data_IF_553668895303
#
_entry.id   IF_553668895303
#
_cell.length_a   1.000
_cell.length_b   1.000
_cell.length_c   1.000
_cell.angle_alpha   90.00
_cell.angle_beta   90.00
_cell.angle_gamma   90.00
#
_symmetry.space_group_name_H-M   'P 1'
#
loop_
_entity.id
_entity.type
_entity.pdbx_description
1 polymer ?
#
# COMPACT_ATOMS: atom_id res chain seq x y z
N UNK A 1 -57.06 -9.71 -3.72
CA UNK A 1 -55.89 -10.71 -4.66
C UNK A 1 -54.46 -9.98 -4.92
N UNK A 2 -54.88 -9.04 -5.57
CA UNK A 2 -53.33 -8.44 -6.50
C UNK A 2 -52.51 -7.55 -5.14
N UNK A 3 -52.88 -6.62 -4.23
CA UNK A 3 -52.65 -5.93 -3.34
C UNK A 3 -51.43 -7.22 -2.30
N UNK A 4 -51.88 -8.76 -1.90
CA UNK A 4 -51.13 -9.36 -1.31
C UNK A 4 -50.08 -10.26 -1.98
N UNK A 5 -50.51 -10.11 -3.35
CA UNK A 5 -49.22 -10.38 -4.28
C UNK A 5 -48.06 -9.55 -4.70
N UNK A 6 -48.46 -8.48 -4.72
CA UNK A 6 -47.89 -7.29 -4.60
C UNK A 6 -46.66 -7.30 -3.24
N UNK A 7 -47.56 -7.03 -2.09
CA UNK A 7 -46.81 -7.41 -0.86
C UNK A 7 -45.45 -8.33 -0.52
N UNK A 8 -45.95 -9.79 -1.76
CA UNK A 8 -44.99 -10.74 -0.97
C UNK A 8 -43.74 -11.05 -2.45
N UNK A 9 -44.52 -10.00 -3.42
CA UNK A 9 -43.13 -9.85 -4.30
C UNK A 9 -42.04 -8.91 -3.81
N UNK A 10 -42.73 -7.90 -3.42
CA UNK A 10 -41.74 -6.55 -2.64
C UNK A 10 -40.95 -7.48 -1.04
N UNK A 11 -41.78 -8.34 -0.51
CA UNK A 11 -40.99 -9.17 0.38
C UNK A 11 -39.94 -10.04 0.02
N UNK A 12 -39.78 -10.68 -1.30
CA UNK A 12 -38.92 -11.65 -1.87
C UNK A 12 -37.71 -10.73 -2.37
N UNK A 13 -38.09 -9.55 -3.26
CA UNK A 13 -37.25 -8.57 -3.45
C UNK A 13 -36.27 -8.34 -2.24
N UNK A 14 -36.66 -7.73 -1.47
CA UNK A 14 -36.22 -6.89 -0.26
C UNK A 14 -35.33 -8.29 0.45
N UNK A 15 -35.60 -9.62 0.55
CA UNK A 15 -34.84 -10.25 1.36
C UNK A 15 -33.99 -11.20 0.45
N UNK A 16 -33.88 -10.82 -1.01
CA UNK A 16 -32.90 -11.79 -2.13
C UNK A 16 -32.11 -10.17 -1.99
N UNK A 17 -32.26 -9.10 -2.29
CA UNK A 17 -31.24 -8.03 -1.80
C UNK A 17 -30.55 -8.01 -0.38
N UNK A 18 -31.23 -8.22 0.80
CA UNK A 18 -30.56 -8.23 2.23
C UNK A 18 -29.66 -9.23 2.19
N UNK A 19 -29.51 -10.54 1.43
CA UNK A 19 -28.38 -11.36 1.22
C UNK A 19 -27.44 -11.47 0.58
N UNK A 20 -28.20 -10.61 -0.60
CA UNK A 20 -26.68 -10.35 -1.46
C UNK A 20 -26.09 -8.84 -1.10
N UNK A 21 -26.37 -8.23 -0.10
CA UNK A 21 -25.78 -6.81 0.26
C UNK A 21 -25.26 -7.81 1.58
N UNK A 22 -25.39 -8.42 2.09
CA UNK A 22 -24.70 -9.53 3.39
C UNK A 22 -23.65 -10.54 2.54
N UNK A 23 -24.19 -11.10 1.66
CA UNK A 23 -23.06 -11.94 0.95
C UNK A 23 -21.86 -10.85 0.30
N UNK A 24 -22.25 -9.57 -0.05
CA UNK A 24 -21.31 -8.55 -0.55
C UNK A 24 -20.24 -8.44 0.61
N UNK A 25 -21.01 -7.90 1.51
CA UNK A 25 -20.22 -7.50 2.74
C UNK A 25 -19.03 -8.42 3.21
N UNK A 26 -19.87 -9.70 3.12
CA UNK A 26 -18.90 -10.74 3.58
C UNK A 26 -18.03 -11.36 2.43
N UNK A 27 -18.03 -11.38 1.87
CA UNK A 27 -16.93 -11.52 0.57
C UNK A 27 -15.71 -10.24 0.81
N UNK A 28 -16.64 -9.01 0.81
CA UNK A 28 -15.35 -7.65 0.75
C UNK A 28 -14.32 -7.76 2.21
N UNK A 29 -15.27 -8.28 3.49
CA UNK A 29 -14.46 -8.41 4.18
C UNK A 29 -13.65 -9.64 4.49
N UNK A 30 -14.07 -10.39 3.55
CA UNK A 30 -13.40 -11.89 4.16
C UNK A 30 -14.34 -12.24 5.40
N UNK A 31 -13.63 -14.16 5.23
CA UNK A 31 -14.50 -14.80 6.38
C UNK A 31 -13.86 -14.52 8.15
N UNK A 32 -12.93 -13.69 7.98
CA UNK A 32 -12.30 -12.83 9.47
C UNK A 32 -12.92 -11.41 9.26
N UNK A 33 -13.28 -11.19 9.27
CA UNK A 33 -13.50 -9.47 10.16
C UNK A 33 -13.28 -10.09 11.53
N UNK A 34 -12.37 -9.77 11.88
CA UNK A 34 -11.68 -9.63 13.17
C UNK A 34 -12.41 -7.72 13.25
N UNK A 35 -13.43 -8.21 14.01
CA UNK A 35 -13.82 -6.52 14.65
C UNK A 35 -12.80 -5.81 15.04
N UNK A 36 -12.75 -4.98 14.37
CA UNK A 36 -11.12 -3.67 14.94
C UNK A 36 -11.51 -4.31 16.18
N UNK A 37 -11.01 -4.22 16.89
CA UNK A 37 -11.25 -4.28 18.21
C UNK A 37 -11.15 -2.76 18.88
N UNK A 38 -11.90 -2.39 19.49
CA UNK A 38 -11.59 -0.80 19.51
C UNK A 38 -10.41 -0.58 20.19
N UNK A 39 -9.24 -0.33 19.60
CA UNK A 39 -8.09 -0.18 19.96
C UNK A 39 -7.61 0.45 21.35
N UNK A 40 -8.10 -0.12 22.37
CA UNK A 40 -7.81 1.17 23.81
C UNK A 40 -6.86 0.22 24.64
N UNK A 41 -5.76 -0.47 23.77
CA UNK A 41 -4.08 -0.93 24.29
C UNK A 41 -3.34 0.47 24.04
N UNK A 42 -2.33 1.06 24.75
CA UNK A 42 -0.93 1.09 24.49
C UNK A 42 -0.35 0.25 23.74
N UNK A 43 0.08 0.20 22.95
CA UNK A 43 1.18 -0.58 22.44
C UNK A 43 2.58 -0.88 23.60
N UNK A 44 2.51 -2.18 23.70
CA UNK A 44 3.54 -2.94 24.73
C UNK A 44 4.69 -2.21 24.27
N UNK A 45 5.69 -1.36 25.04
CA UNK A 45 6.40 -0.74 24.37
C UNK A 45 7.89 -0.74 24.11
N UNK A 46 7.71 -2.49 24.30
CA UNK A 46 9.28 -3.02 24.69
C UNK A 46 9.66 -4.15 24.13
N UNK A 47 9.06 -4.37 22.26
CA UNK A 47 9.13 -5.31 20.94
C UNK A 47 9.33 -4.49 20.24
N UNK A 48 9.04 -3.28 19.79
CA UNK A 48 8.68 -3.13 18.53
C UNK A 48 9.86 -1.45 18.34
N UNK A 49 10.72 -1.57 17.43
CA UNK A 49 11.78 -0.75 17.04
C UNK A 49 11.12 0.58 17.13
N UNK A 50 11.76 2.07 17.57
CA UNK A 50 11.61 3.14 17.63
C UNK A 50 11.51 3.67 16.01
N UNK A 51 10.64 4.49 16.03
CA UNK A 51 10.15 5.01 14.87
C UNK A 51 10.00 6.01 14.49
N UNK A 52 10.74 7.02 13.99
CA UNK A 52 10.99 8.36 13.81
C UNK A 52 10.23 9.09 13.58
N UNK A 53 9.23 9.68 13.70
CA UNK A 53 8.34 10.67 12.95
C UNK A 53 9.15 11.99 12.28
N UNK A 54 10.42 12.03 12.88
CA UNK A 54 11.41 13.20 12.14
C UNK A 54 11.89 12.39 10.65
N UNK A 55 11.83 11.69 10.79
CA UNK A 55 12.77 10.94 9.28
C UNK A 55 11.81 11.11 8.02
N UNK A 56 10.39 10.56 9.08
CA UNK A 56 9.37 10.25 7.97
C UNK A 56 9.25 11.89 7.23
N UNK A 57 9.15 12.84 8.34
CA UNK A 57 8.70 14.19 7.63
C UNK A 57 9.93 14.80 7.08
N UNK A 58 11.47 15.03 7.35
CA UNK A 58 12.25 14.81 6.80
C UNK A 58 12.30 14.38 5.32
N UNK A 59 12.25 12.77 4.90
CA UNK A 59 11.88 12.42 4.01
C UNK A 59 10.94 13.04 3.02
N UNK A 60 9.45 13.09 3.59
CA UNK A 60 8.53 13.48 2.57
C UNK A 60 8.90 15.17 2.31
N UNK A 61 9.42 15.92 2.70
CA UNK A 61 9.69 17.46 2.92
C UNK A 61 11.11 17.37 1.56
N UNK A 62 11.81 16.12 1.91
CA UNK A 62 13.43 16.64 0.70
C UNK A 62 12.41 15.90 -0.38
N UNK A 63 11.55 14.87 -0.65
CA UNK A 63 10.75 14.31 -1.92
C UNK A 63 9.94 15.34 -2.62
N UNK A 64 9.32 15.96 -1.77
CA UNK A 64 8.20 17.11 -2.11
C UNK A 64 8.66 18.64 -2.71
N UNK A 65 9.84 19.27 -1.80
CA UNK A 65 10.12 20.67 -2.14
C UNK A 65 11.78 20.66 -2.70
N UNK A 66 12.62 19.28 -2.24
CA UNK A 66 14.30 19.56 -2.93
C UNK A 66 14.25 18.85 -4.10
N UNK A 67 13.57 17.82 -3.92
CA UNK A 67 13.43 16.92 -5.26
C UNK A 67 12.39 16.97 -6.39
N UNK A 68 11.27 18.21 -6.69
CA UNK A 68 10.33 17.79 -7.05
C UNK A 68 10.63 18.97 -7.93
N UNK A 69 10.12 19.00 -9.06
CA UNK A 69 9.39 17.44 -9.54
C UNK A 69 9.63 16.26 -9.66
N UNK A 70 8.95 15.08 -8.94
CA UNK A 70 9.07 13.93 -9.44
C UNK A 70 8.67 13.20 -10.38
N UNK A 71 8.28 13.93 -11.76
CA UNK A 71 7.15 13.82 -12.65
C UNK A 71 8.04 13.23 -13.39
N UNK A 72 7.98 12.45 -14.72
CA UNK A 72 8.64 11.77 -15.60
C UNK A 72 9.44 12.51 -16.76
N UNK A 73 9.14 13.58 -16.82
CA UNK A 73 9.61 14.39 -18.33
C UNK A 73 10.28 15.56 -17.23
N UNK A 74 11.40 15.86 -17.59
CA UNK A 74 12.06 15.17 -18.06
C UNK A 74 12.75 13.57 -17.00
N UNK A 75 13.44 12.73 -17.41
CA UNK A 75 13.95 11.89 -16.90
C UNK A 75 14.68 11.81 -15.66
N UNK A 76 15.58 13.13 -16.38
CA UNK A 76 16.48 13.68 -14.90
C UNK A 76 16.12 14.01 -13.49
N UNK A 77 14.93 14.15 -13.39
CA UNK A 77 13.66 14.55 -12.54
C UNK A 77 13.82 13.18 -11.70
N UNK A 78 13.49 12.01 -12.10
CA UNK A 78 13.26 10.75 -11.58
C UNK A 78 14.55 10.01 -11.63
N UNK A 79 15.89 10.70 -12.24
CA UNK A 79 16.70 10.13 -11.71
C UNK A 79 17.85 10.59 -10.44
N UNK A 80 17.76 12.10 -10.64
CA UNK A 80 18.26 12.42 -8.99
C UNK A 80 17.25 11.75 -7.63
N UNK A 81 15.95 11.51 -8.05
CA UNK A 81 15.04 10.76 -6.70
C UNK A 81 15.74 9.45 -7.02
N UNK A 82 16.20 8.38 -7.49
CA UNK A 82 16.58 7.30 -7.81
C UNK A 82 17.81 7.63 -6.44
N UNK A 83 18.76 8.52 -7.24
CA UNK A 83 20.28 8.91 -6.50
C UNK A 83 19.77 8.52 -5.09
N UNK A 84 19.15 9.78 -4.60
CA UNK A 84 19.00 9.72 -3.73
C UNK A 84 17.89 9.24 -2.95
N UNK A 85 17.06 8.25 -3.32
CA UNK A 85 16.68 6.92 -2.47
C UNK A 85 17.68 6.08 -2.52
N UNK A 86 18.69 5.82 -3.15
CA UNK A 86 19.87 4.53 -3.36
C UNK A 86 20.96 4.64 -2.35
N UNK A 87 21.08 6.05 -1.98
CA UNK A 87 21.80 6.70 -1.01
C UNK A 87 21.39 6.35 0.64
N UNK A 88 19.79 7.04 0.80
CA UNK A 88 19.42 6.86 1.81
C UNK A 88 19.47 4.64 1.91
N UNK A 89 19.10 3.97 1.79
CA UNK A 89 19.31 2.78 1.39
C UNK A 89 20.03 1.99 1.63
N UNK A 90 21.41 2.83 1.18
CA UNK A 90 22.95 2.21 1.58
C UNK A 90 23.19 2.47 2.92
N UNK A 91 22.70 3.80 3.18
CA UNK A 91 22.95 3.81 5.02
C UNK A 91 22.76 2.81 5.69
N UNK A 92 21.84 2.19 5.04
CA UNK A 92 21.01 1.05 6.13
C UNK A 92 21.73 -0.52 6.12
N UNK A 93 23.31 -0.32 5.38
CA UNK A 93 23.85 -1.22 5.69
C UNK A 93 23.37 -2.48 4.12
N UNK A 94 22.09 -2.45 3.88
CA UNK A 94 21.49 -3.13 3.08
C UNK A 94 22.64 -3.92 1.40
N UNK A 95 21.96 -4.86 1.17
CA UNK A 95 22.98 -4.73 -0.55
C UNK A 95 21.79 -4.22 -1.45
N UNK A 96 22.47 -2.78 -1.72
CA UNK A 96 21.33 -1.66 -2.49
C UNK A 96 22.03 -2.76 -4.43
N UNK A 97 20.93 -2.68 -5.02
CA UNK A 97 20.67 -2.74 -6.48
C UNK A 97 19.74 -1.90 -7.42
N UNK A 98 20.38 -1.57 -8.53
CA UNK A 98 19.81 -0.21 -9.30
C UNK A 98 18.98 -1.35 -10.69
N UNK A 99 17.86 -1.30 -10.71
CA UNK A 99 17.48 -1.89 -12.36
C UNK A 99 17.19 -0.67 -12.97
N UNK A 100 17.66 -0.35 -14.02
CA UNK A 100 17.70 0.18 -15.02
C UNK A 100 16.73 0.05 -15.88
N UNK A 101 16.06 0.82 -16.74
CA UNK A 101 14.61 -0.47 -17.97
C UNK A 101 14.52 1.22 -18.75
N UNK A 102 14.10 0.46 -19.99
CA UNK A 102 13.92 1.60 -21.08
C UNK A 102 12.21 1.54 -21.23
N UNK A 103 11.70 3.21 -21.68
CA UNK A 103 10.36 2.66 -22.17
C UNK A 103 10.53 3.81 -23.36
N UNK A 104 9.08 4.28 -23.83
CA UNK A 104 8.95 5.37 -24.79
C UNK A 104 9.69 6.70 -24.58
N UNK A 105 9.22 7.13 -23.73
CA UNK A 105 9.76 8.17 -22.85
C UNK A 105 11.09 8.35 -22.29
N UNK A 106 11.62 7.43 -21.94
CA UNK A 106 13.47 7.42 -21.21
C UNK A 106 13.75 6.36 -20.90
N UNK A 107 14.97 6.76 -20.04
CA UNK A 107 15.53 5.66 -19.31
C UNK A 107 14.98 6.01 -17.65
N UNK A 108 14.44 5.36 -16.97
CA UNK A 108 13.92 5.31 -15.80
C UNK A 108 14.94 4.01 -14.90
N UNK A 109 14.67 3.94 -13.38
CA UNK A 109 15.20 2.95 -12.50
C UNK A 109 14.23 2.93 -11.47
N UNK A 110 14.34 1.24 -10.84
CA UNK A 110 13.87 1.01 -9.61
C UNK A 110 14.97 0.81 -8.83
N UNK A 111 14.79 1.03 -7.95
CA UNK A 111 15.97 1.11 -6.18
C UNK A 111 15.41 0.01 -5.07
N UNK A 112 16.36 -0.92 -5.15
CA UNK A 112 15.79 -2.32 -4.43
C UNK A 112 16.89 -2.36 -3.51
N UNK A 113 16.60 -2.35 -2.21
CA UNK A 113 17.13 -3.25 -1.04
C UNK A 113 16.74 -4.63 -1.18
N UNK A 114 17.83 -5.38 -0.75
CA UNK A 114 18.24 -6.55 -0.22
C UNK A 114 17.80 -6.87 0.92
N UNK A 115 17.23 -7.78 2.02
CA UNK A 115 17.56 -8.73 3.00
C UNK A 115 17.53 -9.66 2.59
N UNK A 116 18.55 -10.44 2.86
CA UNK A 116 18.70 -11.83 2.99
C UNK A 116 17.88 -12.48 4.20
N UNK A 117 17.08 -13.18 3.26
CA UNK A 117 16.75 -14.57 4.54
C UNK A 117 17.34 -15.72 4.94
N UNK A 118 17.52 -16.96 5.51
CA UNK A 118 18.43 -17.88 5.83
C UNK A 118 17.74 -19.05 5.34
N UNK A 119 16.59 -19.36 4.33
CA UNK A 119 16.17 -20.23 3.84
C UNK A 119 15.68 -19.87 2.44
N UNK A 120 17.04 -20.34 1.69
CA UNK A 120 17.11 -19.97 0.38
C UNK A 120 15.69 -20.64 -0.77
N UNK A 121 14.87 -21.55 -0.07
CA UNK A 121 14.09 -22.60 -0.57
C UNK A 121 12.60 -21.62 -0.91
N UNK A 122 12.26 -20.67 0.37
CA UNK A 122 11.90 -20.06 0.24
C UNK A 122 11.60 -18.99 -0.67
N UNK A 123 9.89 -18.84 -1.27
CA UNK A 123 9.95 -17.68 -1.69
C UNK A 123 10.25 -16.13 -0.97
N UNK A 124 10.19 -15.18 -1.82
CA UNK A 124 10.65 -13.79 -1.49
C UNK A 124 9.53 -12.84 -0.99
N UNK A 125 9.14 -11.69 -0.20
CA UNK A 125 8.50 -10.69 0.07
C UNK A 125 8.52 -9.60 -0.86
N UNK A 126 8.14 -8.68 -1.38
CA UNK A 126 8.48 -7.73 -1.86
C UNK A 126 7.66 -6.87 -1.15
N UNK A 127 8.55 -5.65 -1.04
CA UNK A 127 7.59 -4.25 -0.21
C UNK A 127 7.96 -2.93 -0.97
N UNK A 128 6.69 -2.75 -1.58
CA UNK A 128 7.38 -1.19 -2.47
C UNK A 128 6.39 0.13 -2.21
N UNK A 129 7.01 1.32 -2.72
CA UNK A 129 6.23 2.39 -3.51
C UNK A 129 6.84 2.98 -4.53
N UNK A 130 5.94 3.46 -5.12
CA UNK A 130 6.28 4.23 -6.20
C UNK A 130 6.84 5.87 -5.92
N UNK A 131 7.90 6.53 -6.70
CA UNK A 131 8.60 7.48 -6.37
C UNK A 131 7.92 8.67 -7.13
N UNK A 132 7.75 8.28 -8.59
CA UNK A 132 7.40 9.34 -9.31
C UNK A 132 5.97 10.32 -8.68
N UNK A 133 5.18 11.34 -9.46
CA UNK A 133 4.12 12.18 -9.50
C UNK A 133 3.49 12.08 -10.32
N UNK A 134 2.26 12.29 -10.16
CA UNK A 134 1.30 12.63 -11.80
C UNK A 134 1.30 14.41 -11.89
N UNK A 135 1.90 14.16 -12.50
CA UNK A 135 2.59 15.70 -13.26
C UNK A 135 3.49 16.42 -12.14
N UNK A 136 3.82 17.57 -12.39
CA UNK A 136 5.04 18.73 -11.91
C UNK A 136 4.25 18.75 -10.14
N UNK A 137 3.04 17.87 -9.08
CA UNK A 137 2.73 18.41 -7.90
C UNK A 137 3.76 17.61 -6.93
N UNK A 138 3.61 18.29 -5.94
CA UNK A 138 4.16 18.08 -5.24
C UNK A 138 4.55 16.37 -4.12
N UNK A 139 3.10 15.83 -4.47
CA UNK A 139 3.12 14.36 -4.21
C UNK A 139 3.02 14.11 -3.01
N UNK A 140 2.49 14.55 -1.96
CA UNK A 140 3.14 14.28 -0.54
C UNK A 140 2.81 13.15 0.24
N UNK A 141 1.27 13.37 -0.26
CA UNK A 141 0.25 11.48 0.38
C UNK A 141 0.69 10.39 -1.14
N UNK A 142 0.54 11.24 -2.19
CA UNK A 142 0.93 10.67 -3.37
C UNK A 142 2.35 10.50 -4.58
N UNK A 143 3.83 10.02 -3.98
CA UNK A 143 3.86 8.97 -2.82
C UNK A 143 4.77 9.22 -2.41
N UNK A 144 5.37 10.50 -1.85
CA UNK A 144 6.52 10.39 -1.07
C UNK A 144 5.76 9.92 0.14
N UNK A 145 4.53 9.46 0.38
CA UNK A 145 4.00 9.32 2.38
C UNK A 145 4.72 7.57 2.07
N UNK A 146 4.57 6.78 0.91
CA UNK A 146 4.81 5.57 0.60
C UNK A 146 6.30 5.48 0.69
N UNK A 147 7.24 6.44 -0.24
CA UNK A 147 8.41 5.98 -0.24
C UNK A 147 8.70 6.53 1.12
N UNK A 148 8.65 7.16 2.22
CA UNK A 148 9.22 7.51 3.54
C UNK A 148 8.88 6.44 4.34
N UNK A 149 7.74 5.89 4.09
CA UNK A 149 7.14 4.27 5.13
C UNK A 149 8.16 3.17 4.84
N UNK A 150 8.47 3.29 3.03
CA UNK A 150 9.67 2.26 3.18
C UNK A 150 10.93 2.40 3.54
N UNK A 151 11.23 3.52 3.74
CA UNK A 151 12.43 3.97 4.04
C UNK A 151 12.81 3.79 5.63
N UNK A 152 11.90 4.13 6.14
CA UNK A 152 11.84 4.20 7.44
C UNK A 152 11.44 2.56 8.29
N UNK A 153 11.15 1.57 7.78
CA UNK A 153 10.71 0.60 7.78
C UNK A 153 11.88 -0.31 7.35
N UNK A 154 12.78 -0.55 6.49
CA UNK A 154 14.08 -0.60 6.13
C UNK A 154 14.99 -0.05 7.26
N UNK A 155 15.53 0.89 7.58
CA UNK A 155 16.34 1.83 8.72
C UNK A 155 15.77 0.90 10.12
N UNK A 156 14.49 0.12 10.71
CA UNK A 156 14.14 0.13 11.73
C UNK A 156 13.92 -1.70 11.65
N UNK A 157 14.77 -2.30 10.47
CA UNK A 157 14.57 -3.88 10.62
C UNK A 157 15.38 -4.27 11.54
N UNK A 158 14.56 -5.51 12.09
CA UNK A 158 15.28 -6.07 13.33
C UNK A 158 16.61 -7.05 12.47
N UNK A 159 17.57 -6.79 13.50
CA UNK A 159 18.69 -7.13 13.58
C UNK A 159 18.97 -9.04 12.86
N UNK A 160 18.28 -9.49 13.35
CA UNK A 160 18.19 -10.97 12.87
C UNK A 160 17.63 -10.81 11.79
N UNK A 161 18.38 -11.76 10.86
CA UNK A 161 17.60 -11.95 9.41
C UNK A 161 16.31 -12.93 9.43
N UNK A 162 15.15 -12.40 8.55
CA UNK A 162 14.13 -13.17 8.59
C UNK A 162 14.39 -14.50 7.99
N UNK A 163 13.45 -15.41 7.85
CA UNK A 163 13.69 -16.61 6.58
C UNK A 163 13.50 -16.45 5.51
N UNK A 164 12.12 -16.06 5.41
CA UNK A 164 12.48 -15.37 3.62
C UNK A 164 13.16 -14.23 3.33
N UNK A 165 13.53 -14.56 2.36
CA UNK A 165 14.19 -12.89 1.85
C UNK A 165 13.67 -12.24 1.26
N UNK A 166 13.87 -10.49 1.91
CA UNK A 166 12.97 -9.51 1.52
C UNK A 166 13.41 -8.38 0.59
N UNK A 167 12.60 -7.78 -0.31
CA UNK A 167 12.59 -7.54 -1.10
C UNK A 167 12.13 -5.33 -0.90
N UNK A 168 12.99 -4.52 -0.62
CA UNK A 168 12.16 -3.26 -0.46
C UNK A 168 12.68 -2.38 -1.49
N UNK A 169 11.66 -2.06 -2.17
CA UNK A 169 11.94 -1.39 -3.95
C UNK A 169 11.01 0.12 -3.94
N UNK A 170 11.64 1.30 -4.15
CA UNK A 170 11.17 2.21 -5.30
C UNK A 170 10.74 1.63 -6.30
N UNK A 171 10.14 1.95 -7.07
CA UNK A 171 9.82 2.25 -7.84
C UNK A 171 9.30 3.20 -8.93
N UNK A 172 9.70 3.28 -10.27
CA UNK A 172 9.54 4.55 -10.80
C UNK A 172 8.28 4.39 -11.77
N UNK A 173 7.99 4.96 -12.66
CA UNK A 173 6.98 5.08 -13.46
C UNK A 173 5.80 4.40 -12.78
N UNK A 174 4.88 5.09 -11.81
CA UNK A 174 3.86 4.13 -11.70
C UNK A 174 2.56 4.79 -12.24
N UNK A 175 2.57 6.70 -12.64
CA UNK A 175 2.03 7.11 -12.64
C UNK A 175 1.60 7.21 -14.70
N UNK A 176 0.48 8.14 -14.54
CA UNK A 176 0.80 8.17 -16.03
C UNK A 176 1.66 8.96 -16.89
N UNK A 177 2.23 8.82 -17.73
CA UNK A 177 1.25 7.57 -19.10
C UNK A 177 1.93 6.47 -18.76
N UNK A 178 2.54 5.80 -18.18
CA UNK A 178 2.72 4.27 -17.40
C UNK A 178 1.85 3.41 -17.25
N UNK A 179 0.95 4.33 -16.28
CA UNK A 179 -0.30 3.09 -15.19
C UNK A 179 -0.84 1.83 -16.41
N UNK A 180 -1.15 0.72 -15.70
CA UNK A 180 -1.88 -0.31 -16.32
C UNK A 180 -0.55 -0.36 -17.40
N UNK A 181 0.43 -0.01 -17.87
CA UNK A 181 1.46 -0.97 -18.85
C UNK A 181 2.42 -1.38 -18.72
N UNK A 182 3.45 -1.90 -19.31
CA UNK A 182 4.09 -2.64 -19.10
C UNK A 182 5.49 -1.48 -18.91
N UNK A 183 5.52 -0.96 -18.99
CA UNK A 183 6.70 0.47 -18.82
C UNK A 183 6.19 1.06 -17.15
N UNK A 184 5.41 0.58 -16.63
CA UNK A 184 5.75 0.56 -15.38
C UNK A 184 6.88 0.05 -14.35
N UNK A 185 7.98 0.75 -13.45
CA UNK A 185 8.75 -0.14 -12.75
C UNK A 185 8.70 -1.46 -12.12
N UNK A 186 7.59 -1.29 -11.54
CA UNK A 186 6.56 -2.54 -10.91
C UNK A 186 6.98 -3.33 -11.84
N UNK A 187 6.19 -3.44 -13.35
CA UNK A 187 6.37 -4.27 -14.48
C UNK A 187 7.49 -4.74 -14.49
N UNK A 188 8.39 -4.01 -14.44
CA UNK A 188 9.84 -4.30 -15.01
C UNK A 188 10.38 -5.18 -13.93
N UNK A 189 10.04 -4.82 -12.36
CA UNK A 189 10.97 -5.68 -11.68
C UNK A 189 9.70 -6.93 -11.64
N UNK A 190 8.82 -7.45 -11.22
CA UNK A 190 7.74 -8.34 -11.53
C UNK A 190 7.90 -9.50 -12.99
N UNK A 191 8.36 -9.13 -14.12
CA UNK A 191 9.01 -9.57 -15.27
C UNK A 191 9.98 -9.93 -14.80
N UNK A 192 11.57 -9.34 -13.99
CA UNK A 192 12.65 -10.07 -13.96
C UNK A 192 12.88 -11.19 -13.02
N UNK A 193 11.69 -10.69 -11.63
CA UNK A 193 11.34 -11.89 -10.75
C UNK A 193 11.12 -13.23 -11.08
N UNK A 194 10.28 -13.06 -12.20
CA UNK A 194 9.65 -14.18 -12.87
C UNK A 194 10.83 -14.80 -13.74
N UNK A 195 11.22 -14.30 -14.52
CA UNK A 195 12.59 -14.53 -15.54
C UNK A 195 13.14 -15.07 -14.97
N UNK A 196 14.11 -14.67 -13.83
CA UNK A 196 15.09 -15.16 -12.76
C UNK A 196 13.92 -16.89 -11.98
N UNK A 197 12.90 -17.03 -12.03
CA UNK A 197 12.38 -18.09 -11.30
C UNK A 197 12.31 -17.94 -10.07
N UNK A 198 12.41 -16.61 -9.72
CA UNK A 198 12.18 -16.53 -8.03
C UNK A 198 10.84 -16.08 -7.94
N UNK A 199 10.48 -17.67 -6.95
CA UNK A 199 9.08 -17.40 -6.26
C UNK A 199 8.66 -16.31 -5.31
N UNK A 200 7.88 -15.62 -5.96
CA UNK A 200 7.43 -14.25 -4.76
C UNK A 200 6.24 -15.07 -3.87
N UNK A 201 6.04 -14.99 -2.78
CA UNK A 201 5.19 -15.26 -1.97
C UNK A 201 4.23 -14.15 -1.93
N UNK A 202 4.56 -12.47 -1.90
CA UNK A 202 3.72 -11.93 -1.57
C UNK A 202 4.65 -10.54 -2.09
N UNK A 203 3.76 -9.60 -2.76
CA UNK A 203 4.10 -8.41 -2.45
C UNK A 203 2.91 -7.30 -2.45
N UNK A 204 3.53 -6.30 -1.17
CA UNK A 204 2.88 -5.56 -0.98
C UNK A 204 3.39 -3.73 -1.73
N UNK A 205 1.76 -3.62 -2.02
CA UNK A 205 2.19 -1.87 -2.43
C UNK A 205 1.63 -1.01 -0.97
N UNK A 206 3.18 0.17 -0.96
CA UNK A 206 2.45 1.23 -0.30
C UNK A 206 2.46 2.06 -1.27
N UNK A 207 1.19 2.70 -0.96
CA UNK A 207 0.57 3.93 -1.96
C UNK A 207 -0.72 4.76 -1.32
N UNK A 208 -0.81 6.05 -0.86
CA UNK A 208 -1.25 6.99 -0.58
C UNK A 208 -1.28 6.56 1.29
N UNK A 209 -0.20 6.74 1.86
CA UNK A 209 -0.49 6.24 3.88
C UNK A 209 0.07 7.25 4.85
N UNK A 210 -0.34 8.07 4.16
CA UNK A 210 0.34 9.53 5.12
C UNK A 210 -0.85 10.31 5.48
N UNK A 211 -2.40 10.40 4.61
CA UNK A 211 -3.34 11.62 5.07
C UNK A 211 -4.57 10.45 5.90
N UNK A 212 -4.98 11.16 6.99
CA UNK A 212 -5.82 10.94 7.93
C UNK A 212 -6.60 11.92 8.82
N UNK A 213 -7.85 11.54 9.28
CA UNK A 213 -8.83 12.85 9.46
C UNK A 213 -9.68 11.99 10.13
N UNK A 214 -9.88 12.32 11.81
CA UNK A 214 -10.73 12.17 12.73
C UNK A 214 -12.25 12.51 12.58
N UNK A 215 -12.55 13.58 11.34
CA UNK A 215 -13.31 14.33 11.40
C UNK A 215 -14.87 12.79 10.68
N UNK A 216 -15.80 13.35 11.81
CA UNK A 216 -16.87 12.48 10.75
C UNK A 216 -17.50 12.77 9.49
N UNK A 217 -17.71 12.08 8.64
CA UNK A 217 -17.68 12.16 7.22
C UNK A 217 -16.78 11.99 6.20
N UNK A 218 -15.55 11.96 7.15
CA UNK A 218 -14.11 11.95 6.68
C UNK A 218 -13.93 10.98 5.11
N UNK A 219 -14.52 9.57 5.47
CA UNK A 219 -14.26 8.86 4.85
C UNK A 219 -15.70 8.33 3.66
N UNK A 220 -15.24 8.47 2.48
CA UNK A 220 -15.93 8.39 1.30
C UNK A 220 -16.00 6.76 0.94
N UNK A 221 -16.80 5.98 0.07
CA UNK A 221 -17.35 4.52 -0.26
C UNK A 221 -17.44 4.75 -1.67
N UNK A 222 -16.81 3.76 -2.86
CA UNK A 222 -17.51 3.60 -4.07
C UNK A 222 -18.94 3.25 -4.25
N UNK A 223 -19.81 2.62 -3.22
CA UNK A 223 -20.80 2.68 -3.01
C UNK A 223 -21.24 2.76 -2.03
N UNK A 224 -22.51 3.50 -1.44
CA UNK A 224 -22.80 4.08 -0.61
C UNK A 224 -23.64 2.61 0.54
N UNK A 225 -23.75 1.52 0.62
CA UNK A 225 -23.50 0.83 1.01
C UNK A 225 -22.73 0.00 1.69
N UNK A 226 -21.73 0.55 1.68
CA UNK A 226 -20.35 -0.01 2.32
C UNK A 226 -19.95 0.77 3.53
N UNK A 227 -20.79 2.00 3.99
CA UNK A 227 -21.16 2.64 5.03
C UNK A 227 -21.89 1.81 6.37
N UNK A 228 -22.38 0.48 6.10
CA UNK A 228 -23.27 -0.17 6.92
C UNK A 228 -22.12 -1.32 7.46
N UNK A 229 -20.74 -1.45 6.76
CA UNK A 229 -19.79 -2.19 7.11
C UNK A 229 -18.18 -1.76 7.75
N UNK A 230 -17.96 -0.36 7.13
CA UNK A 230 -16.77 0.28 7.43
C UNK A 230 -17.48 1.82 7.87
N UNK A 231 -16.19 2.33 8.87
CA UNK A 231 -16.32 3.53 9.48
C UNK A 231 -16.56 4.67 8.78
N UNK A 232 -17.11 5.59 9.16
CA UNK A 232 -17.37 6.71 8.62
C UNK A 232 -16.12 8.12 8.37
N UNK A 233 -14.93 7.86 9.25
CA UNK A 233 -13.34 8.25 9.42
C UNK A 233 -12.91 7.93 9.07
N UNK A 234 -12.05 8.57 8.42
CA UNK A 234 -10.72 8.23 8.02
C UNK A 234 -9.11 8.16 8.65
N UNK A 235 -9.41 7.37 9.93
CA UNK A 235 -8.53 7.13 11.40
C UNK A 235 -8.04 6.20 10.89
N UNK A 236 -8.03 5.41 9.73
CA UNK A 236 -7.84 4.06 9.39
C UNK A 236 -6.66 3.51 8.34
N UNK A 237 -5.87 2.25 8.36
CA UNK A 237 -5.17 2.13 7.07
C UNK A 237 -6.00 1.32 6.43
N UNK A 238 -6.25 0.56 5.11
CA UNK A 238 -6.65 -0.20 4.21
C UNK A 238 -5.73 -1.30 3.79
N UNK A 239 -6.16 -2.52 3.97
CA UNK A 239 -5.10 -3.13 2.75
C UNK A 239 -6.38 -3.99 1.58
N UNK A 240 -6.27 -3.41 0.66
CA UNK A 240 -7.09 -3.94 -0.52
C UNK A 240 -6.60 -4.87 -1.70
N UNK A 241 -7.13 -5.73 -2.32
CA UNK A 241 -6.52 -6.35 -3.49
C UNK A 241 -8.01 -6.91 -3.65
N UNK A 242 -7.94 -7.82 -4.75
CA UNK A 242 -8.97 -8.01 -5.94
C UNK A 242 -9.37 -9.59 -4.98
N UNK A 243 -10.51 -10.23 -5.84
CA UNK A 243 -10.91 -11.38 -5.30
C UNK A 243 -10.31 -12.72 -5.20
N UNK A 244 -9.35 -12.52 -5.60
CA UNK A 244 -8.09 -13.85 -5.58
C UNK A 244 -7.19 -13.34 -4.39
N UNK A 245 -7.25 -11.82 -4.14
CA UNK A 245 -6.26 -11.62 -2.78
C UNK A 245 -6.12 -12.37 -1.44
N UNK A 246 -7.62 -12.96 -1.37
CA UNK A 246 -8.29 -12.89 0.28
C UNK A 246 -7.24 -13.20 1.11
N UNK A 247 -6.29 -14.55 1.15
CA UNK A 247 -5.43 -15.52 2.36
C UNK A 247 -4.26 -14.00 2.23
N UNK A 248 -3.85 -13.26 1.08
CA UNK A 248 -2.51 -12.56 1.44
C UNK A 248 -3.33 -11.29 1.93
N UNK A 249 -4.44 -10.92 1.83
CA UNK A 249 -5.19 -9.88 2.27
C UNK A 249 -5.17 -10.13 4.17
N UNK A 250 -5.70 -11.02 4.39
CA UNK A 250 -5.77 -11.63 5.80
C UNK A 250 -4.27 -11.92 6.76
N UNK A 251 -3.77 -12.46 5.86
CA UNK A 251 -1.85 -12.80 5.99
C UNK A 251 -1.49 -11.01 6.60
N UNK A 252 -1.62 -9.82 5.76
CA UNK A 252 -1.32 -8.40 5.91
C UNK A 252 -2.07 -7.99 7.03
N UNK A 253 -3.21 -8.13 6.82
CA UNK A 253 -4.36 -7.51 7.94
C UNK A 253 -3.85 -7.70 9.42
N UNK A 254 -3.85 -9.62 9.43
CA UNK A 254 -3.63 -10.12 10.97
C UNK A 254 -2.25 -9.47 11.22
N UNK A 255 -1.26 -9.74 10.75
CA UNK A 255 0.12 -9.16 10.69
C UNK A 255 0.11 -7.63 11.65
N UNK A 256 -0.37 -6.51 10.41
CA UNK A 256 -0.46 -5.23 11.19
C UNK A 256 -1.11 -5.20 12.29
N UNK A 257 -2.15 -6.06 12.14
CA UNK A 257 -3.12 -5.52 13.95
C UNK A 257 -2.45 -6.36 14.71
N UNK A 258 -1.35 -7.23 14.78
CA UNK A 258 -0.54 -7.61 15.53
C UNK A 258 0.46 -6.73 16.50
N UNK A 259 1.04 -5.58 15.82
CA UNK A 259 1.33 -4.61 16.08
C UNK A 259 0.74 -3.27 16.81
N UNK A 260 -0.40 -3.37 16.90
CA UNK A 260 -1.44 -2.66 17.44
C UNK A 260 -1.18 -1.26 17.59
N UNK A 261 -0.65 -1.02 16.84
CA UNK A 261 -0.55 0.31 16.39
C UNK A 261 -1.15 1.51 15.95
N UNK A 262 -2.58 1.05 15.10
CA UNK A 262 -3.53 2.14 14.79
C UNK A 262 -4.14 1.25 14.03
N UNK A 263 -6.21 1.28 13.47
CA UNK A 263 -6.62 0.37 13.02
C UNK A 263 -6.73 0.02 11.31
N UNK A 264 -7.01 -1.29 11.59
CA UNK A 264 -6.65 -1.90 9.82
C UNK A 264 -8.07 -2.33 9.12
N UNK A 265 -8.21 -1.49 8.45
CA UNK A 265 -9.63 -2.59 7.54
C UNK A 265 -8.92 -3.13 6.29
N UNK A 266 -9.86 -4.17 5.88
CA UNK A 266 -9.18 -4.41 4.44
C UNK A 266 -10.60 -4.81 3.60
N UNK A 267 -10.21 -4.67 1.93
CA UNK A 267 -11.41 -4.52 0.97
C UNK A 267 -10.71 -5.64 -0.14
N UNK A 268 -11.72 -6.71 -0.19
CA UNK A 268 -11.93 -7.49 -1.56
C UNK A 268 -12.93 -7.28 -2.30
N UNK A 269 -12.89 -7.23 -3.43
CA UNK A 269 -12.97 -6.37 -4.63
C UNK A 269 -13.34 -6.94 -5.84
N UNK A 270 -14.29 -6.87 -7.02
CA UNK A 270 -13.80 -7.13 -8.60
C UNK A 270 -12.73 -5.91 -8.20
N UNK A 271 -11.93 -6.48 -9.73
CA UNK A 271 -10.67 -5.55 -10.13
C UNK A 271 -11.33 -4.17 -10.75
N UNK A 272 -12.97 -4.04 -11.47
CA UNK A 272 -13.89 -3.43 -11.94
C UNK A 272 -13.94 -2.25 -10.90
N UNK A 273 -13.90 -2.49 -9.75
CA UNK A 273 -14.05 -1.45 -8.63
C UNK A 273 -12.92 -0.52 -8.52
N UNK A 274 -13.24 0.70 -8.92
CA UNK A 274 -11.61 1.68 -8.88
C UNK A 274 -11.05 1.71 -7.52
N UNK A 275 -9.86 1.77 -7.73
CA UNK A 275 -8.97 1.73 -6.27
C UNK A 275 -8.51 0.54 -5.86
N UNK A 276 -9.11 -0.64 -6.62
CA UNK A 276 -8.60 -1.91 -5.63
C UNK A 276 -7.58 -2.50 -6.96
N UNK A 277 -7.08 -2.48 -8.23
CA UNK A 277 -6.03 -2.72 -8.82
C UNK A 277 -5.08 -1.25 -9.15
N UNK A 278 -4.98 0.13 -8.64
CA UNK A 278 -4.54 1.06 -8.99
C UNK A 278 -3.30 1.60 -8.45
N UNK A 279 -2.09 0.33 -8.14
CA UNK A 279 -1.14 0.89 -7.93
C UNK A 279 0.16 -0.40 -8.15
N UNK A 280 1.50 -0.40 -8.07
CA UNK A 280 2.22 -1.46 -8.12
C UNK A 280 1.92 -2.76 -8.36
N UNK A 281 1.16 -3.08 -7.17
CA UNK A 281 0.70 -4.58 -7.28
C UNK A 281 -0.28 -5.34 -8.12
N UNK A 282 -0.38 -4.09 -8.87
CA UNK A 282 -1.36 -4.36 -10.47
C UNK A 282 -0.44 -5.12 -11.51
N UNK A 283 0.97 -4.76 -11.42
CA UNK A 283 2.04 -4.65 -11.96
C UNK A 283 2.35 -6.88 -12.25
N UNK A 284 2.29 -7.16 -10.64
CA UNK A 284 2.34 -8.37 -10.23
C UNK A 284 1.09 -9.31 -10.51
N UNK A 285 0.44 -8.79 -10.14
CA UNK A 285 -1.07 -9.76 -10.68
C UNK A 285 -1.32 -9.85 -11.97
N UNK A 286 -0.86 -8.82 -12.73
CA UNK A 286 -1.12 -9.38 -14.16
C UNK A 286 0.24 -10.35 -14.53
N UNK A 287 0.90 -11.05 -13.56
CA UNK A 287 1.59 -11.73 -14.03
C UNK A 287 1.39 -13.26 -13.16
N UNK A 288 -0.13 -13.39 -12.85
CA UNK A 288 -0.39 -14.31 -11.93
C UNK A 288 -0.04 -13.96 -10.36
N UNK A 289 1.34 -13.32 -9.98
CA UNK A 289 1.69 -12.75 -8.81
C UNK A 289 0.98 -12.46 -7.82
N UNK A 290 1.24 -12.94 -6.40
CA UNK A 290 0.49 -12.68 -5.28
C UNK A 290 0.65 -10.90 -5.24
N UNK A 291 -0.24 -10.07 -4.71
CA UNK A 291 0.14 -8.62 -4.87
C UNK A 291 -1.47 -8.33 -3.82
N UNK A 292 -0.90 -7.29 -3.14
CA UNK A 292 -1.83 -6.36 -2.35
C UNK A 292 -1.62 -4.76 -1.78
N UNK A 293 -2.66 -4.10 -1.66
CA UNK A 293 -2.19 -2.65 -1.57
C UNK A 293 -2.43 -2.42 0.00
N UNK A 294 -1.89 -1.36 0.66
CA UNK A 294 -1.76 -1.04 1.74
C UNK A 294 -2.01 0.77 1.43
N UNK A 295 -2.92 1.38 1.90
CA UNK A 295 -3.58 2.48 1.47
C UNK A 295 -3.94 2.84 2.40
N UNK A 296 -4.64 4.48 2.80
CA UNK A 296 -5.20 5.44 3.52
C UNK A 296 -6.97 5.65 2.53
N UNK A 297 -6.73 5.22 1.27
CA UNK A 297 -7.94 4.93 0.59
C UNK A 297 -8.11 5.92 -0.87
N UNK A 298 -6.96 7.08 -1.05
CA UNK A 298 -6.74 7.35 -2.23
C UNK A 298 -8.30 8.49 -2.55
N UNK A 299 -8.43 8.99 -3.20
CA UNK A 299 -9.62 9.66 -3.74
C UNK A 299 -10.40 9.76 -2.98
N UNK A 300 -10.92 8.71 -1.88
CA UNK A 300 -12.36 8.11 -1.19
C UNK A 300 -12.25 8.84 0.06
N UNK A 301 -10.72 9.63 0.82
CA UNK A 301 -10.70 10.50 1.73
C UNK A 301 -9.60 11.63 1.72
N UNK A 302 -8.71 11.75 0.63
CA UNK A 302 -8.11 12.69 0.75
C UNK A 302 -8.40 13.54 -0.63
N UNK A 303 -8.61 14.86 -0.50
CA UNK A 303 -8.96 16.02 -1.52
C UNK A 303 -8.01 16.73 -2.32
N UNK A 304 -7.03 16.26 -1.50
CA UNK A 304 -5.42 16.76 -2.17
C UNK A 304 -4.90 15.70 -3.40
N UNK A 305 -5.69 14.78 -3.34
CA UNK A 305 -5.30 13.72 -4.59
C UNK A 305 -4.69 14.02 -6.18
N UNK A 306 -4.05 14.15 -6.42
CA UNK A 306 -2.89 14.77 -8.12
C UNK A 306 -3.78 16.50 -8.36
N UNK A 307 -3.25 16.67 -6.78
CA UNK A 307 -3.46 17.87 -6.69
C UNK A 307 -2.38 18.50 -6.34
N UNK A 308 -1.81 20.03 -6.77
CA UNK A 308 -0.71 20.54 -6.25
C UNK A 308 -1.04 21.29 -4.61
N UNK A 309 -2.08 21.09 -4.15
CA UNK A 309 -2.51 21.15 -2.74
C UNK A 309 -1.87 19.37 -1.81
N UNK A 310 -1.18 18.66 -2.94
CA UNK A 310 -0.75 17.69 -1.68
C UNK A 310 0.38 18.00 -1.42
N UNK A 311 1.08 18.31 -0.10
CA UNK A 311 1.75 19.21 0.29
C UNK A 311 2.31 18.14 1.85
N UNK A 312 3.43 18.48 1.94
CA UNK A 312 4.58 17.66 4.15
C UNK A 312 2.64 18.59 4.65
N UNK A 313 2.48 19.23 4.48
CA UNK A 313 1.47 20.01 5.41
C UNK A 313 0.15 19.41 5.94
N UNK A 314 -0.27 18.15 4.92
CA UNK A 314 -1.67 17.80 4.81
C UNK A 314 -1.48 16.40 5.19
N UNK A 315 -0.25 16.16 6.04
CA UNK A 315 0.34 14.38 6.33
C UNK A 315 0.13 14.28 7.79
N UNK A 316 -0.48 13.41 8.50
CA UNK A 316 -0.26 12.58 9.88
C UNK A 316 1.03 11.91 10.16
N UNK A 317 2.25 12.26 10.05
CA UNK A 317 3.37 11.89 10.14
C UNK A 317 3.25 10.77 11.62
N UNK A 318 2.65 10.72 12.83
CA UNK A 318 2.44 10.43 13.80
C UNK A 318 1.93 8.57 13.28
N UNK A 319 0.59 8.74 12.59
CA UNK A 319 -0.02 7.99 12.33
C UNK A 319 0.51 6.72 10.82
N UNK A 320 1.45 8.03 10.39
CA UNK A 320 2.27 7.21 9.00
C UNK A 320 3.68 6.85 10.26
N UNK A 321 3.92 7.12 11.14
CA UNK A 321 5.10 6.10 11.68
C UNK A 321 4.25 4.69 12.54
N UNK A 322 2.56 4.66 12.90
CA UNK A 322 2.11 3.65 13.38
C UNK A 322 2.15 2.46 12.15
N UNK A 323 2.15 3.24 10.92
CA UNK A 323 1.52 2.29 9.71
C UNK A 323 3.33 1.63 9.63
N UNK A 324 4.38 1.76 9.74
CA UNK A 324 5.71 1.36 10.12
C UNK A 324 5.72 0.45 11.23
N UNK A 325 4.64 0.57 12.08
CA UNK A 325 5.20 -0.71 13.24
C UNK A 325 4.19 -1.54 12.83
N UNK A 326 2.84 -1.47 12.10
CA UNK A 326 2.12 -2.10 11.73
C UNK A 326 3.00 -2.78 10.92
N UNK A 327 3.45 -2.35 9.61
CA UNK A 327 4.31 -3.63 8.71
C UNK A 327 5.79 -4.09 9.20
N UNK A 328 5.89 -3.93 10.56
CA UNK A 328 6.98 -4.71 11.16
C UNK A 328 6.10 -5.91 11.64
N UNK A 329 4.45 -5.65 12.05
CA UNK A 329 4.32 -7.01 12.68
C UNK A 329 3.75 -8.06 11.37
N UNK A 330 3.51 -7.23 10.42
CA UNK A 330 3.97 -8.16 9.04
C UNK A 330 5.06 -9.07 8.85
N UNK A 331 6.15 -8.37 9.05
CA UNK A 331 7.49 -8.91 8.75
C UNK A 331 7.91 -9.75 10.03
N UNK A 332 7.07 -9.46 10.72
CA UNK A 332 7.62 -10.45 12.55
C UNK A 332 6.50 -11.87 12.50
N UNK A 333 6.09 -12.04 11.46
CA UNK A 333 4.83 -13.32 11.24
C UNK A 333 5.69 -14.11 10.08
N UNK A 334 6.54 -13.89 9.24
CA UNK A 334 7.25 -14.13 8.42
C UNK A 334 8.63 -15.22 9.02
N UNK A 335 9.15 -14.37 10.22
CA UNK A 335 10.09 -15.10 10.79
C UNK A 335 9.80 -16.15 11.48
N UNK A 336 8.33 -16.66 11.86
CA UNK A 336 7.86 -17.74 12.80
C UNK A 336 7.68 -18.45 11.22
#
# INVERSE_FOLDING_TARGET
MLAIALLRICGVVLFILALTLAGVGWVARGPLVLRASSFTGRPSSSTWPSISVQNLRATVKTLCEDLSPRSYHPPSNLARVADWIAGRLRETGLVVMEQDYRTSEGTYRNVIALRQGTDRQRGVTVIGAHYDTCGPFPGADDNASGVAVLLELVRTLPKPPPRSSQFFVAFGTEEDPFFGSQDMGSAHFARKLSDDGTRVELMIALDLVGFFSDEPGSQSFPYGFLQLYYPGRGDFIAVVGDLGAGRWIRRVKRGMLAAKALPVYSFRGPSLIPGIDWSDHFSFRQLGLPGVLVTDTAFLRNAHYHQPTDTPGTLDYSRMAAVVQALHGVLAEEGT
#
